data_IF_163923407442
#
_entry.id   IF_163923407442
#
_cell.length_a   1.000
_cell.length_b   1.000
_cell.length_c   1.000
_cell.angle_alpha   90.00
_cell.angle_beta   90.00
_cell.angle_gamma   90.00
#
_symmetry.space_group_name_H-M   'P 1'
#
loop_
_entity.id
_entity.type
_entity.pdbx_description
1 polymer ?
#
# COMPACT_ATOMS: atom_id res chain seq x y z
N UNK A 1 -8.86 0.15 -16.32
CA UNK A 1 -7.70 1.05 -16.57
C UNK A 1 -6.81 1.25 -15.27
N UNK A 2 -5.76 1.23 -14.57
CA UNK A 2 -5.13 1.47 -13.54
C UNK A 2 -4.62 3.47 -14.18
N UNK A 3 -5.05 4.25 -13.27
CA UNK A 3 -4.88 5.76 -13.97
C UNK A 3 -3.47 6.29 -13.12
N UNK A 4 -3.41 5.51 -12.09
CA UNK A 4 -1.69 6.25 -11.50
C UNK A 4 -1.38 5.23 -10.82
N UNK A 5 0.51 5.27 -10.76
CA UNK A 5 1.44 4.25 -10.37
C UNK A 5 1.59 4.52 -8.84
N UNK A 6 0.23 4.42 -7.36
CA UNK A 6 -0.14 4.22 -6.48
C UNK A 6 1.08 3.63 -5.61
N UNK A 7 1.31 2.58 -5.70
CA UNK A 7 2.19 1.98 -4.82
C UNK A 7 3.57 2.67 -5.42
N UNK A 8 4.38 2.78 -6.21
CA UNK A 8 5.50 3.49 -6.04
C UNK A 8 5.26 5.01 -6.16
N UNK A 9 4.54 5.66 -5.92
CA UNK A 9 4.08 7.39 -5.43
C UNK A 9 3.98 6.82 -3.99
N UNK A 10 3.75 5.98 -3.14
CA UNK A 10 3.46 5.81 -1.81
C UNK A 10 5.04 5.35 -1.51
N UNK A 11 5.89 5.15 -1.77
CA UNK A 11 7.14 4.94 -1.61
C UNK A 11 8.24 5.58 -1.62
N UNK A 12 8.10 6.98 -2.55
CA UNK A 12 8.17 8.24 -3.30
C UNK A 12 7.80 9.25 -2.06
N UNK A 13 7.12 8.92 -1.74
CA UNK A 13 6.22 10.18 -0.72
C UNK A 13 5.96 10.08 0.18
N UNK A 14 6.29 8.77 0.82
CA UNK A 14 6.63 8.28 2.16
C UNK A 14 8.03 8.09 2.37
N UNK A 15 8.43 7.53 3.57
CA UNK A 15 9.53 6.73 3.74
C UNK A 15 8.98 5.67 4.01
N UNK A 16 8.38 5.21 3.17
CA UNK A 16 8.07 3.53 3.49
C UNK A 16 8.59 2.62 2.21
N UNK A 17 9.38 1.47 2.47
CA UNK A 17 9.95 0.82 1.30
C UNK A 17 8.71 -0.49 1.19
N UNK A 18 8.14 -0.63 0.50
CA UNK A 18 6.95 -1.56 -0.30
C UNK A 18 7.53 -2.73 -1.00
N UNK A 19 7.40 -3.90 0.03
CA UNK A 19 7.77 -5.08 -0.77
C UNK A 19 6.22 -6.28 -1.25
N UNK A 20 6.26 -6.75 -2.58
CA UNK A 20 4.92 -7.22 -3.16
C UNK A 20 4.66 -8.63 -2.68
N UNK A 21 3.61 -8.74 -1.62
CA UNK A 21 3.86 -10.56 -0.96
C UNK A 21 2.92 -11.03 -2.38
N UNK A 22 2.00 -10.49 -2.63
CA UNK A 22 1.15 -11.23 -3.77
C UNK A 22 0.42 -9.80 -4.64
N UNK A 23 -0.45 -10.52 -5.99
CA UNK A 23 -0.78 -9.44 -7.05
C UNK A 23 -1.39 -10.58 -7.89
N UNK A 24 -2.78 -9.69 -7.88
CA UNK A 24 -3.66 -10.01 -8.97
C UNK A 24 -3.75 -8.87 -10.02
N UNK A 25 -3.90 -9.00 -11.09
CA UNK A 25 -4.35 -7.81 -12.15
C UNK A 25 -4.60 -8.37 -12.74
N UNK A 26 -6.37 -8.38 -12.93
CA UNK A 26 -7.48 -8.23 -14.29
C UNK A 26 -7.63 -7.25 -15.17
N UNK A 27 -8.50 -6.74 -16.13
CA UNK A 27 -8.61 -6.10 -17.21
C UNK A 27 -9.31 -4.90 -16.38
N UNK A 28 -10.44 -5.14 -15.53
CA UNK A 28 -10.61 -4.34 -14.89
C UNK A 28 -10.58 -3.70 -13.61
N UNK A 29 -10.36 -5.06 -12.82
CA UNK A 29 -9.78 -4.89 -11.28
C UNK A 29 -8.70 -5.57 -11.07
N UNK A 30 -8.23 -5.44 -9.61
CA UNK A 30 -6.83 -6.19 -8.92
C UNK A 30 -6.64 -5.77 -7.49
N UNK A 31 -5.81 -7.12 -7.04
CA UNK A 31 -5.56 -6.16 -5.79
C UNK A 31 -4.14 -6.87 -5.80
N UNK A 32 -3.53 -6.21 -4.30
CA UNK A 32 -1.95 -6.28 -4.32
C UNK A 32 -2.22 -6.47 -2.32
N UNK A 33 -1.59 -7.65 -2.35
CA UNK A 33 -0.64 -7.70 -0.68
C UNK A 33 0.70 -7.06 -0.46
N UNK A 34 0.77 -5.96 0.17
CA UNK A 34 2.00 -5.53 0.55
C UNK A 34 2.47 -5.51 1.76
N UNK A 35 3.64 -5.69 1.82
CA UNK A 35 4.40 -5.58 3.39
C UNK A 35 4.89 -4.14 2.99
N UNK A 36 4.74 -3.39 3.77
CA UNK A 36 5.11 -1.92 3.88
C UNK A 36 6.16 -2.13 5.26
N UNK A 37 7.32 -1.57 5.33
CA UNK A 37 8.34 -1.00 6.23
C UNK A 37 8.87 0.71 6.34
N UNK A 38 8.85 0.56 7.46
CA UNK A 38 8.71 2.13 7.73
C UNK A 38 8.40 2.63 9.05
N UNK A 39 8.59 4.02 9.41
CA UNK A 39 8.17 4.20 10.51
C UNK A 39 6.22 3.95 10.78
N UNK A 40 5.53 3.64 11.95
CA UNK A 40 4.46 3.65 11.92
C UNK A 40 3.54 5.38 11.48
N UNK A 41 4.09 6.32 11.85
CA UNK A 41 3.55 7.40 11.35
C UNK A 41 3.64 7.84 10.31
N UNK A 42 4.92 7.15 9.20
CA UNK A 42 4.44 7.45 7.87
C UNK A 42 4.01 6.78 7.51
N UNK A 43 4.28 4.93 7.92
CA UNK A 43 2.71 4.04 7.32
C UNK A 43 1.23 4.69 7.32
N UNK A 44 1.23 5.39 8.64
CA UNK A 44 -0.44 5.80 8.66
C UNK A 44 -1.00 6.72 7.78
N UNK A 45 -0.13 8.00 7.44
CA UNK A 45 0.06 8.87 6.35
C UNK A 45 -0.18 8.09 5.17
N UNK A 46 0.63 7.70 5.00
CA UNK A 46 1.06 6.97 3.82
C UNK A 46 -0.55 5.94 3.12
N UNK A 47 -0.92 5.73 4.28
CA UNK A 47 -2.48 4.71 3.47
C UNK A 47 -3.47 5.72 3.83
N UNK A 48 -3.50 6.84 4.19
CA UNK A 48 -4.47 7.63 4.92
C UNK A 48 -4.40 8.43 3.32
N UNK A 49 -3.13 8.47 2.32
CA UNK A 49 -3.37 9.04 1.52
C UNK A 49 -3.80 8.18 0.04
N UNK A 50 -3.60 6.60 0.38
CA UNK A 50 -4.08 6.20 -0.98
C UNK A 50 -5.34 5.95 -0.86
N UNK A 51 -5.86 5.94 0.36
CA UNK A 51 -7.52 5.90 0.73
C UNK A 51 -8.10 6.90 -0.05
N UNK A 52 -7.29 8.08 -0.45
CA UNK A 52 -7.93 9.50 -0.57
C UNK A 52 -8.01 9.21 -2.27
N UNK A 53 -7.01 8.57 -2.42
CA UNK A 53 -6.73 8.05 -3.96
C UNK A 53 -7.91 7.58 -4.72
N UNK A 54 -9.00 7.12 -3.61
CA UNK A 54 -10.04 5.85 -3.86
C UNK A 54 -9.54 4.31 -3.87
N UNK A 55 -8.17 4.23 -3.46
CA UNK A 55 -8.14 2.58 -3.45
C UNK A 55 -8.68 2.04 -1.95
N UNK A 56 -9.38 1.28 -2.04
CA UNK A 56 -9.60 -0.01 -0.69
C UNK A 56 -8.56 -0.39 -0.15
N UNK A 57 -8.36 -0.01 1.25
CA UNK A 57 -6.93 -0.49 2.29
C UNK A 57 -7.99 -1.14 2.84
N UNK A 58 -7.31 -3.02 3.46
CA UNK A 58 -7.60 -3.33 4.72
C UNK A 58 -6.47 -3.96 5.10
N UNK A 59 -6.06 -3.85 6.54
CA UNK A 59 -5.27 -4.81 7.14
C UNK A 59 -5.41 -6.13 7.43
N UNK A 60 -4.31 -7.31 6.92
CA UNK A 60 -4.44 -8.32 7.30
C UNK A 60 -4.30 -8.68 8.75
N UNK A 61 -5.41 -9.02 9.76
CA UNK A 61 -4.83 -9.52 11.04
C UNK A 61 -4.10 -10.63 11.39
N UNK A 62 -2.80 -10.37 11.83
CA UNK A 62 -1.75 -11.28 12.14
C UNK A 62 -0.04 -10.75 11.71
N UNK A 63 0.28 -9.71 11.31
CA UNK A 63 1.48 -9.39 10.64
C UNK A 63 2.08 -8.18 10.98
N UNK A 64 1.76 -7.70 12.31
CA UNK A 64 1.96 -6.24 13.01
C UNK A 64 3.06 -7.09 14.00
N UNK A 65 4.63 -6.91 13.35
CA UNK A 65 4.97 -7.23 13.95
C UNK A 65 6.30 -5.76 14.19
N UNK A 66 5.59 -5.14 15.86
CA UNK A 66 6.64 -4.32 16.02
C UNK A 66 7.94 -4.41 16.24
N UNK A 67 9.04 -4.11 15.60
CA UNK A 67 9.98 -3.68 15.55
C UNK A 67 10.56 -2.57 16.69
#
# INVERSE_FOLDING_TARGET
>A
MIQRPVIYELGKMFEIVTNIRRAEVDHDDGWVVLELEGSIDEIERGLLWVTKQGVEVSSLEGDILAG
#
